data_IF_299429426233
#
_entry.id   IF_299429426233
#
_cell.length_a   1.000
_cell.length_b   1.000
_cell.length_c   1.000
_cell.angle_alpha   90.00
_cell.angle_beta   90.00
_cell.angle_gamma   90.00
#
_symmetry.space_group_name_H-M   'P 1'
#
loop_
_entity.id
_entity.type
_entity.pdbx_description
1 polymer ?
#
# COMPACT_ATOMS: atom_id res chain seq x y z
N UNK A 1 1.75 7.25 6.16
CA UNK A 1 2.63 7.82 6.40
C UNK A 1 4.06 7.58 5.94
N UNK A 2 4.69 6.72 6.13
CA UNK A 2 5.55 5.73 5.12
C UNK A 2 5.18 4.96 3.97
N UNK A 3 5.89 5.68 3.23
CA UNK A 3 5.71 4.38 1.91
C UNK A 3 5.93 3.11 1.64
N UNK A 4 5.61 2.52 1.30
CA UNK A 4 5.75 0.97 1.79
C UNK A 4 6.42 0.15 0.23
N UNK A 5 7.40 -0.57 0.38
CA UNK A 5 7.81 -1.53 -0.78
C UNK A 5 7.10 -3.24 -0.32
N UNK A 6 6.06 -4.00 -0.96
CA UNK A 6 6.14 -4.96 -1.06
C UNK A 6 5.94 -6.18 -1.97
N UNK A 7 6.17 -7.15 -2.24
CA UNK A 7 6.07 -8.60 -2.85
C UNK A 7 4.51 -8.83 -3.83
N UNK A 8 4.24 -8.69 -4.46
CA UNK A 8 3.64 -9.05 -5.13
C UNK A 8 3.21 -10.53 -5.17
N UNK A 9 2.13 -10.93 -3.44
CA UNK A 9 2.21 -12.47 -3.16
C UNK A 9 0.40 -11.99 -3.23
N UNK A 10 -0.27 -13.03 -3.56
CA UNK A 10 -1.57 -13.27 -3.04
C UNK A 10 -1.47 -13.43 -1.43
N UNK A 11 -2.36 -12.87 -0.51
CA UNK A 11 -3.33 -12.32 -0.96
C UNK A 11 -2.80 -10.39 0.29
N UNK A 12 -3.45 -9.55 -0.30
CA UNK A 12 -3.22 -8.25 0.84
C UNK A 12 -2.31 -7.18 0.10
N UNK A 13 -0.90 -7.42 -0.03
CA UNK A 13 0.10 -6.24 -1.14
C UNK A 13 -0.45 -5.44 -2.20
N UNK A 14 -1.42 -5.87 -2.84
CA UNK A 14 -1.79 -6.11 -4.27
C UNK A 14 -3.28 -4.68 -3.89
N UNK A 15 -3.82 -5.27 -3.02
CA UNK A 15 -4.91 -4.48 -2.37
C UNK A 15 -4.62 -3.26 -1.81
N UNK A 16 -3.80 -3.22 -0.57
CA UNK A 16 -3.12 -2.65 0.18
C UNK A 16 -2.77 -1.64 -0.70
N UNK A 17 -1.48 -1.49 -1.54
CA UNK A 17 -1.26 -0.52 -2.45
C UNK A 17 -1.69 -0.37 -3.91
N UNK A 18 -3.22 -0.99 -3.75
CA UNK A 18 -4.14 -0.38 -5.36
C UNK A 18 -3.10 -0.43 -6.31
N UNK A 19 -2.65 -1.93 -5.98
CA UNK A 19 -1.90 -2.23 -7.66
C UNK A 19 -0.36 -1.40 -8.07
N UNK A 20 0.08 -0.90 -6.62
CA UNK A 20 1.20 -0.06 -6.83
C UNK A 20 1.38 1.35 -6.82
N UNK A 21 -0.02 1.92 -6.52
CA UNK A 21 -0.65 3.20 -6.55
C UNK A 21 0.27 4.24 -5.52
N UNK A 22 0.37 3.39 -4.79
CA UNK A 22 0.41 4.15 -3.26
C UNK A 22 2.18 3.30 -2.42
N UNK A 23 2.84 2.64 -3.24
CA UNK A 23 4.14 1.86 -2.93
C UNK A 23 4.04 1.09 -4.17
N UNK A 24 5.54 0.53 -4.07
CA UNK A 24 5.65 -0.84 -5.14
C UNK A 24 5.63 -1.97 -4.57
N UNK A 25 5.40 -2.80 -5.97
CA UNK A 25 5.10 -4.15 -5.73
C UNK A 25 6.53 -5.04 -6.63
N UNK A 26 7.11 -5.75 -5.76
CA UNK A 26 8.18 -6.53 -6.75
C UNK A 26 7.93 -7.84 -6.81
N UNK A 27 8.47 -8.58 -7.85
CA UNK A 27 8.10 -10.41 -7.23
C UNK A 27 8.84 -11.09 -6.56
N UNK A 28 7.77 -12.08 -6.18
CA UNK A 28 8.07 -12.98 -4.99
C UNK A 28 9.77 -13.33 -4.93
N UNK A 29 10.39 -13.31 -4.09
CA UNK A 29 11.90 -14.18 -4.01
C UNK A 29 12.72 -13.12 -5.20
N UNK A 30 12.53 -11.78 -5.47
CA UNK A 30 13.35 -11.35 -6.16
C UNK A 30 14.10 -10.00 -5.21
N UNK A 31 14.98 -10.43 -4.71
CA UNK A 31 15.67 -9.73 -3.99
C UNK A 31 16.39 -8.77 -4.80
N UNK A 32 16.76 -8.42 -5.57
CA UNK A 32 17.71 -7.71 -6.69
C UNK A 32 16.24 -6.16 -6.74
N UNK A 33 14.92 -6.80 -7.37
CA UNK A 33 13.91 -5.95 -7.66
C UNK A 33 13.89 -5.25 -6.36
N UNK A 34 13.53 -5.56 -5.10
CA UNK A 34 13.54 -5.63 -3.97
C UNK A 34 14.44 -4.05 -3.31
N UNK A 35 15.66 -4.13 -3.77
CA UNK A 35 16.78 -3.59 -3.48
C UNK A 35 16.27 -2.34 -4.59
N UNK A 36 16.35 -2.09 -5.33
CA UNK A 36 16.69 -1.05 -6.58
C UNK A 36 14.96 -0.66 -6.40
N UNK A 37 13.89 -1.26 -5.82
CA UNK A 37 12.61 -0.38 -5.38
C UNK A 37 12.88 0.58 -4.31
N UNK A 38 13.71 -0.11 -3.57
CA UNK A 38 13.97 0.66 -2.24
C UNK A 38 15.19 2.24 -2.65
N UNK A 39 16.37 1.74 -3.66
CA UNK A 39 16.82 3.06 -4.08
C UNK A 39 15.92 4.10 -4.63
N UNK A 40 15.19 3.36 -5.70
CA UNK A 40 13.78 4.54 -6.30
C UNK A 40 13.10 5.32 -5.23
N UNK A 41 12.44 4.64 -4.49
CA UNK A 41 11.56 5.50 -3.15
C UNK A 41 12.75 6.48 -2.46
N UNK A 42 13.63 6.22 -2.25
CA UNK A 42 14.46 6.77 -1.59
C UNK A 42 14.68 8.33 -2.57
N UNK A 43 15.13 8.26 -3.87
CA UNK A 43 15.16 9.39 -4.66
C UNK A 43 14.00 9.64 -5.10
N UNK A 44 13.16 9.24 -4.98
CA UNK A 44 11.70 10.22 -5.48
C UNK A 44 10.23 9.23 -5.00
N UNK A 45 10.32 9.66 -3.45
CA UNK A 45 9.46 9.48 -2.56
C UNK A 45 7.90 10.10 -3.21
N UNK A 46 6.51 9.19 -2.44
CA UNK A 46 5.92 10.08 -2.93
C UNK A 46 5.46 10.64 -1.79
N UNK A 47 4.76 11.93 -2.40
CA UNK A 47 4.56 12.54 -0.72
C UNK A 47 3.29 11.92 0.18
N UNK A 48 4.00 12.40 1.41
CA UNK A 48 3.12 12.28 2.80
C UNK A 48 1.32 11.96 2.74
N UNK A 49 1.30 13.50 2.01
CA UNK A 49 -0.56 13.36 2.13
C UNK A 49 -1.24 12.09 0.89
N UNK A 50 -0.42 11.66 0.26
CA UNK A 50 -1.06 10.76 -0.58
C UNK A 50 -0.66 9.02 0.10
N UNK A 51 0.15 9.07 0.57
CA UNK A 51 0.48 8.28 1.98
C UNK A 51 -0.45 8.10 2.98
N UNK A 52 -1.29 9.19 3.18
CA UNK A 52 -1.87 9.44 4.37
C UNK A 52 -3.61 9.27 3.77
N UNK A 53 -3.36 9.47 2.26
CA UNK A 53 -5.11 9.35 1.59
C UNK A 53 -5.35 7.54 1.91
N UNK A 54 -4.20 7.02 1.61
CA UNK A 54 -4.78 5.15 1.32
C UNK A 54 -4.85 5.07 3.19
N UNK A 55 -4.21 5.42 3.75
CA UNK A 55 -4.16 5.13 4.95
C UNK A 55 -5.70 5.46 5.72
N UNK A 56 -6.01 6.31 5.24
CA UNK A 56 -7.60 6.84 5.73
C UNK A 56 -8.36 5.71 5.12
N UNK A 57 -8.51 5.10 4.07
CA UNK A 57 -9.23 3.79 3.25
C UNK A 57 -9.41 3.11 4.34
N UNK A 58 -8.52 2.61 5.14
CA UNK A 58 -8.47 1.41 6.43
C UNK A 58 -8.78 2.34 7.51
N UNK A 59 -9.31 3.32 7.61
CA UNK A 59 -9.75 4.02 8.62
C UNK A 59 -10.82 3.08 9.13
N UNK A 60 -11.00 3.00 11.31
CA UNK A 60 -11.64 2.40 11.83
C UNK A 60 -13.25 2.97 11.62
N UNK A 61 -13.53 4.77 11.31
CA UNK A 61 -15.10 4.98 10.98
C UNK A 61 -15.34 5.11 10.04
N UNK A 62 -14.56 4.10 8.17
CA UNK A 62 -15.55 3.65 7.47
C UNK A 62 -15.29 2.36 7.91
N UNK A 63 -14.81 1.59 8.22
CA UNK A 63 -14.82 0.05 8.62
C UNK A 63 -15.94 -0.03 9.19
N UNK A 64 -16.41 0.48 10.40
CA UNK A 64 -17.60 0.27 10.82
C UNK A 64 -19.08 1.03 10.21
N UNK A 65 -18.74 1.68 9.54
CA UNK A 65 -19.99 2.30 8.39
C UNK A 65 -20.07 1.19 7.40
N UNK A 66 -19.08 0.74 6.99
CA UNK A 66 -19.22 -0.69 5.99
C UNK A 66 -20.15 -1.57 6.41
N UNK A 67 -19.52 -1.77 7.91
CA UNK A 67 -20.33 -3.54 8.64
C UNK A 67 -21.64 -2.80 9.20
N UNK A 68 -21.77 -1.35 9.69
CA UNK A 68 -23.43 -0.86 9.45
C UNK A 68 -24.41 -0.54 8.40
N UNK A 69 -23.84 -0.90 7.03
CA UNK A 69 -24.66 -0.86 5.81
C UNK A 69 -24.74 -1.98 5.56
N UNK A 70 -23.94 -2.95 5.94
CA UNK A 70 -24.81 -4.68 5.64
C UNK A 70 -25.81 -5.24 7.13
N UNK A 71 -25.57 -4.46 8.27
CA UNK A 71 -26.80 -5.10 9.30
C UNK A 71 -27.94 -4.29 9.68
N UNK A 72 -28.26 -3.28 8.99
CA UNK A 72 -28.91 -2.19 8.65
C UNK A 72 -30.33 -2.40 7.33
#
# INVERSE_FOLDING_TARGET
GCQVIATDCPSGPAEILSAGQYGILVPVGDSAALSLAMLQVLKSPLTQDKLMERARYFSTERAVSEYLAILN
#
